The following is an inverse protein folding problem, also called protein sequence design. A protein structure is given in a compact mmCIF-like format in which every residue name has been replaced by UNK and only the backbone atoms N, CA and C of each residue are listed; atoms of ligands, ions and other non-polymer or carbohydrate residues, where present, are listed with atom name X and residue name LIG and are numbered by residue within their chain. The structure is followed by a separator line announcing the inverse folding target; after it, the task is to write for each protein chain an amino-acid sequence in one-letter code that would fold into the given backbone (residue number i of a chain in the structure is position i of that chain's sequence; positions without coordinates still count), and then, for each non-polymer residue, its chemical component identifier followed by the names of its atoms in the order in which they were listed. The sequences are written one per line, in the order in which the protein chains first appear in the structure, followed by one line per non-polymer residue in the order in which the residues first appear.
data_IF_037561168236
#
_entry.id   IF_037561168236
#
_cell.length_a   1.000
_cell.length_b   1.000
_cell.length_c   1.000
_cell.angle_alpha   90.00
_cell.angle_beta   90.00
_cell.angle_gamma   90.00
#
_symmetry.space_group_name_H-M   'P 1'
#
loop_
_entity.id
_entity.type
_entity.pdbx_description
1 polymer ?
#
# COMPACT_ATOMS: atom_id res chain seq x y z
N UNK A 1 8.70 16.78 1.33
CA UNK A 1 8.53 15.32 0.52
C UNK A 1 9.69 14.82 1.02
N UNK A 2 9.38 13.15 1.00
CA UNK A 2 9.97 11.93 1.76
C UNK A 2 10.59 11.18 0.10
N UNK A 3 11.67 10.40 1.03
CA UNK A 3 12.06 9.99 -0.69
C UNK A 3 10.82 8.56 -1.40
N UNK A 4 10.03 8.48 -0.52
CA UNK A 4 9.23 7.19 -0.86
C UNK A 4 8.21 7.97 -1.96
N UNK A 5 7.61 9.00 -1.63
CA UNK A 5 6.75 10.07 -2.29
C UNK A 5 7.93 10.31 -4.03
N UNK A 6 8.61 10.60 -3.50
CA UNK A 6 9.55 10.64 -4.81
C UNK A 6 10.08 9.30 -5.67
N UNK A 7 10.09 8.12 -5.28
CA UNK A 7 10.27 6.67 -6.04
C UNK A 7 8.89 6.95 -6.55
N UNK A 8 7.54 6.93 -5.85
CA UNK A 8 6.27 6.21 -6.16
C UNK A 8 5.99 7.18 -7.60
N UNK A 9 6.09 8.93 -7.11
CA UNK A 9 6.30 9.74 -8.30
C UNK A 9 6.61 9.51 -9.74
N UNK A 10 7.85 8.91 -9.31
CA UNK A 10 8.96 8.28 -10.59
C UNK A 10 7.65 7.09 -11.31
N UNK A 11 7.61 5.70 -10.75
CA UNK A 11 6.83 4.97 -11.17
C UNK A 11 5.36 5.04 -11.58
N UNK A 12 4.55 5.77 -10.92
CA UNK A 12 2.87 5.59 -11.24
C UNK A 12 2.61 7.21 -11.92
N UNK A 13 2.28 7.03 -12.90
CA UNK A 13 1.43 8.43 -13.48
C UNK A 13 0.55 9.36 -12.13
N UNK A 14 0.53 10.76 -12.33
CA UNK A 14 0.01 11.46 -11.55
C UNK A 14 -1.34 11.00 -11.09
N UNK A 15 -2.77 10.86 -11.74
CA UNK A 15 -3.89 10.69 -11.84
C UNK A 15 -3.68 8.95 -11.26
N UNK A 16 -3.26 8.04 -10.83
CA UNK A 16 -3.26 6.92 -10.36
C UNK A 16 -2.34 7.48 -8.75
N UNK A 17 -2.09 8.26 -8.46
CA UNK A 17 -1.65 8.53 -7.09
C UNK A 17 -2.71 9.10 -6.05
N UNK A 18 -2.68 8.97 -4.93
CA UNK A 18 -3.67 9.25 -3.68
C UNK A 18 -2.63 9.13 -2.07
N UNK A 19 -2.92 10.42 -2.15
CA UNK A 19 -2.10 10.92 -0.47
C UNK A 19 -3.11 11.24 0.47
N UNK A 20 -2.80 10.82 1.50
CA UNK A 20 -3.71 10.88 2.92
C UNK A 20 -2.91 11.73 4.21
N UNK A 21 -3.42 12.24 4.79
CA UNK A 21 -2.47 12.95 5.72
C UNK A 21 -3.74 12.63 7.09
N UNK A 22 -2.94 12.00 8.26
CA UNK A 22 -3.82 12.17 9.16
C UNK A 22 -4.70 11.55 9.17
N UNK A 23 -5.20 9.85 8.64
CA UNK A 23 -6.58 9.37 8.32
C UNK A 23 -6.27 8.66 9.48
N UNK A 24 -7.39 8.14 9.86
CA UNK A 24 -7.78 7.30 10.75
C UNK A 24 -7.80 5.57 10.19
N UNK A 25 -7.26 3.94 10.16
CA UNK A 25 -7.18 3.34 9.76
C UNK A 25 -8.05 3.14 8.76
N UNK A 26 -8.93 3.20 9.61
CA UNK A 26 -10.54 2.66 8.90
C UNK A 26 -10.77 3.22 7.68
N UNK A 27 -10.53 4.35 7.34
CA UNK A 27 -11.07 5.28 6.48
C UNK A 27 -9.72 5.24 5.54
N UNK A 28 -8.82 4.72 5.55
CA UNK A 28 -7.62 4.88 4.89
C UNK A 28 -8.24 3.17 3.84
N UNK A 29 -8.51 2.68 4.73
CA UNK A 29 -9.20 0.93 4.23
C UNK A 29 -9.98 1.23 3.31
N UNK A 30 -11.33 1.94 3.67
CA UNK A 30 -12.48 2.23 2.97
C UNK A 30 -11.95 3.49 1.99
N UNK A 31 -10.98 3.82 1.71
CA UNK A 31 -10.68 4.56 0.71
C UNK A 31 -9.82 3.93 -0.61
N UNK A 32 -8.98 2.88 0.22
CA UNK A 32 -8.29 1.48 -0.59
C UNK A 32 -9.78 0.78 -1.58
N UNK A 33 -10.46 0.45 -0.57
CA UNK A 33 -11.53 0.15 -1.49
C UNK A 33 -12.23 0.60 -2.51
N UNK A 34 -12.89 1.71 -2.52
CA UNK A 34 -13.16 3.12 -3.21
C UNK A 34 -12.04 2.82 -4.59
N UNK A 35 -10.58 2.63 -4.38
CA UNK A 35 -10.52 2.56 -5.34
C UNK A 35 -10.14 1.49 -6.67
N UNK A 36 -10.18 0.10 -5.77
CA UNK A 36 -10.52 -1.26 -6.24
C UNK A 36 -9.83 -2.29 -6.18
N UNK A 37 -9.91 -3.16 -6.74
CA UNK A 37 -8.61 -4.48 -6.95
C UNK A 37 -7.40 -3.59 -7.87
N UNK A 38 -6.82 -4.52 -6.98
CA UNK A 38 -5.71 -4.38 -7.43
C UNK A 38 -4.48 -3.97 -6.82
N UNK A 39 -3.14 -4.04 -6.80
CA UNK A 39 -1.93 -3.63 -6.40
C UNK A 39 -0.78 -2.09 -6.43
N UNK A 40 -1.34 -1.58 -5.37
CA UNK A 40 -0.65 -0.40 -5.06
C UNK A 40 0.97 -0.56 -4.55
N UNK A 41 1.71 0.46 -4.82
CA UNK A 41 2.86 0.92 -4.01
C UNK A 41 2.26 2.14 -3.04
N UNK A 42 3.37 1.72 -1.94
CA UNK A 42 2.63 2.89 -0.99
C UNK A 42 3.96 3.39 0.08
N UNK A 43 4.19 4.72 0.23
CA UNK A 43 4.95 5.04 1.30
C UNK A 43 4.76 5.89 2.43
N UNK A 44 5.25 5.25 3.11
CA UNK A 44 4.54 5.99 4.46
C UNK A 44 5.87 7.19 5.19
N UNK A 45 5.64 7.61 6.42
CA UNK A 45 6.86 8.52 7.08
C UNK A 45 8.36 7.73 6.93
N UNK A 46 8.16 6.55 7.55
CA UNK A 46 9.50 5.86 7.24
C UNK A 46 9.75 4.41 6.79
N UNK A 47 8.34 4.12 5.86
CA UNK A 47 8.22 3.04 5.94
C UNK A 47 8.42 2.73 4.19
N UNK A 48 8.37 1.97 3.17
CA UNK A 48 7.72 1.44 1.86
C UNK A 48 6.97 -0.08 1.74
N UNK A 49 6.09 -0.10 1.14
CA UNK A 49 5.69 -1.21 0.98
C UNK A 49 4.97 -1.59 -0.22
N UNK A 50 3.84 -2.26 -0.15
CA UNK A 50 2.94 -2.54 -1.24
C UNK A 50 1.53 -2.83 -0.57
N UNK A 51 0.28 -2.31 -0.85
CA UNK A 51 -0.92 -2.75 -0.46
C UNK A 51 -1.69 -3.62 -1.57
N UNK A 52 -2.09 -4.65 -1.13
CA UNK A 52 -3.03 -5.59 -2.51
C UNK A 52 -4.46 -5.69 -1.79
N UNK A 53 -5.36 -5.41 -2.71
CA UNK A 53 -6.76 -5.30 -2.61
C UNK A 53 -7.38 -6.33 -3.68
N UNK A 54 -7.44 -7.52 -3.01
CA UNK A 54 -8.15 -8.46 -3.59
C UNK A 54 -9.49 -8.56 -3.67
N UNK A 55 -10.23 -7.48 -3.40
CA UNK A 55 -11.75 -7.58 -3.60
C UNK A 55 -12.59 -7.66 -2.19
N UNK A 56 -12.04 -8.48 -1.84
CA UNK A 56 -12.65 -8.38 -0.15
C UNK A 56 -11.73 -8.30 0.92
N UNK A 57 -10.31 -8.25 0.98
CA UNK A 57 -9.47 -7.74 1.85
C UNK A 57 -8.27 -7.07 1.83
N UNK A 58 -8.01 -5.77 2.36
CA UNK A 58 -6.64 -5.20 2.30
C UNK A 58 -5.36 -5.75 3.04
N UNK A 59 -5.04 -6.20 2.22
CA UNK A 59 -3.38 -6.32 2.97
C UNK A 59 -2.08 -5.47 2.46
N UNK A 60 -1.25 -5.54 3.55
CA UNK A 60 -0.48 -4.35 3.91
C UNK A 60 0.95 -5.41 3.52
N UNK A 61 1.70 -5.52 2.58
CA UNK A 61 3.09 -6.18 2.03
C UNK A 61 4.47 -5.52 2.07
N UNK A 62 4.71 -5.89 3.18
CA UNK A 62 6.05 -5.28 3.62
C UNK A 62 7.28 -6.55 4.07
N UNK A 63 8.94 -5.46 3.48
CA UNK A 63 10.12 -6.22 3.89
C UNK A 63 10.16 -6.28 5.57
N UNK A 64 10.52 -6.93 6.69
CA UNK A 64 10.56 -6.80 7.93
C UNK A 64 12.12 -6.56 7.89
N UNK A 65 12.56 -5.52 8.39
CA UNK A 65 14.22 -5.58 8.82
C UNK A 65 14.48 -6.55 10.36
N UNK A 66 13.60 -6.22 11.04
CA UNK A 66 13.73 -7.26 12.46
C UNK A 66 13.60 -8.50 12.09
N UNK A 67 14.41 -9.17 12.04
CA UNK A 67 14.95 -10.80 11.79
C UNK A 67 15.25 -11.41 11.12
N UNK A 68 13.87 -12.01 10.15
CA UNK A 68 14.68 -12.99 9.18
C UNK A 68 14.63 -11.99 8.07
N UNK A 69 14.10 -11.18 7.52
CA UNK A 69 13.93 -10.24 6.36
C UNK A 69 12.98 -10.75 5.39
N UNK A 70 11.92 -11.77 5.79
CA UNK A 70 10.91 -12.12 4.80
C UNK A 70 10.16 -10.91 4.46
N UNK A 71 9.47 -10.88 3.25
CA UNK A 71 8.40 -10.21 3.14
C UNK A 71 7.13 -10.73 3.96
N UNK A 72 6.73 -10.26 4.16
CA UNK A 72 5.23 -10.36 5.23
C UNK A 72 3.90 -9.48 4.48
N UNK A 73 3.13 -10.46 4.68
CA UNK A 73 1.50 -10.35 3.72
C UNK A 73 0.91 -10.01 5.01
N UNK A 74 0.05 -8.75 5.77
CA UNK A 74 -0.85 -9.11 6.60
C UNK A 74 -2.04 -8.06 6.24
N UNK A 75 -3.24 -8.15 7.03
CA UNK A 75 -4.07 -7.13 7.11
C UNK A 75 -3.73 -6.25 7.51
N UNK A 76 -4.26 -5.13 6.50
CA UNK A 76 -3.48 -3.81 6.63
C UNK A 76 -4.26 -2.81 7.75
N UNK A 77 -5.94 -3.72 8.02
CA UNK A 77 -5.97 -2.81 9.74
C UNK A 77 -5.72 -2.81 10.82
N UNK A 78 -5.06 -4.29 10.74
CA UNK A 78 -4.16 -5.01 11.91
C UNK A 78 -3.13 -4.01 12.00
N UNK A 79 -2.32 -3.98 10.96
CA UNK A 79 -0.57 -3.29 10.90
C UNK A 79 -0.60 -1.96 11.86
N UNK A 80 0.50 -2.04 12.73
CA UNK A 80 0.60 -1.10 13.94
C UNK A 80 1.54 0.05 13.04
N UNK A 81 2.41 -0.47 11.69
CA UNK A 81 2.94 0.51 11.13
C UNK A 81 2.32 1.52 10.17
N UNK A 82 0.88 0.85 9.48
CA UNK A 82 0.04 1.71 9.29
C UNK A 82 -0.17 2.52 9.64
N UNK A 83 -1.04 2.05 10.95
CA UNK A 83 -1.94 2.63 11.95
C UNK A 83 -0.93 3.84 12.22
N UNK A 84 -0.18 3.74 12.36
CA UNK A 84 0.86 5.16 13.08
C UNK A 84 1.57 6.08 12.09
N UNK A 85 1.65 5.78 11.02
CA UNK A 85 1.91 6.69 10.39
C UNK A 85 1.12 7.78 10.02
N UNK A 86 1.53 8.70 9.84
CA UNK A 86 0.57 9.85 9.58
C UNK A 86 0.22 10.98 8.25
N UNK A 87 1.24 10.35 7.19
CA UNK A 87 1.51 10.14 6.07
C UNK A 87 1.39 9.04 5.04
N UNK A 88 0.66 9.09 4.23
CA UNK A 88 0.45 7.88 3.39
C UNK A 88 0.48 8.51 1.75
N UNK A 89 1.27 7.41 1.12
CA UNK A 89 0.81 7.88 -0.29
C UNK A 89 0.93 6.65 -1.40
N UNK A 90 0.09 6.67 -2.04
CA UNK A 90 -0.36 5.36 -2.95
C UNK A 90 -0.31 5.31 -3.94
N UNK A 91 0.05 4.37 -5.12
CA UNK A 91 0.30 4.19 -6.35
C UNK A 91 -0.04 3.37 -6.58
N UNK A 92 -1.48 3.45 -8.03
CA UNK A 92 -1.88 1.93 -8.46
C UNK A 92 -0.65 1.62 -9.25
N UNK A 93 -0.49 0.36 -9.47
CA UNK A 93 0.30 -0.64 -10.17
C UNK A 93 0.05 -0.97 -11.36
N UNK A 94 -1.25 -1.96 -10.87
CA UNK A 94 -1.91 -2.87 -11.59
C UNK A 94 -2.88 -3.14 -10.95
N UNK A 95 -4.48 -3.02 -11.68
CA UNK A 95 -5.32 -3.55 -11.39
C UNK A 95 -6.32 -4.74 -12.50
N UNK A 96 -5.00 -5.20 -13.00
CA UNK A 96 -5.45 -6.48 -13.82
C UNK A 96 -5.29 -7.78 -13.29
N UNK A 97 -6.74 -8.55 -12.66
CA UNK A 97 -6.76 -9.21 -12.55
C UNK A 97 -5.92 -10.76 -12.82
N UNK A 98 -6.07 -11.22 -13.76
CA UNK A 98 -4.72 -12.09 -14.27
C UNK A 98 -3.60 -11.89 -14.17
N UNK A 99 -2.93 -10.87 -14.11
CA UNK A 99 -1.55 -10.48 -13.91
C UNK A 99 -1.47 -10.75 -12.33
N UNK A 100 -2.18 -10.18 -11.13
CA UNK A 100 -2.36 -9.94 -10.14
C UNK A 100 -2.52 -11.77 -9.23
N UNK A 101 -3.32 -12.43 -9.66
CA UNK A 101 -3.43 -13.57 -9.48
C UNK A 101 -2.06 -14.66 -10.13
N UNK A 102 -1.34 -14.15 -11.02
CA UNK A 102 -0.16 -15.28 -11.00
C UNK A 102 1.11 -14.76 -10.14
N UNK A 103 1.06 -13.21 -10.01
CA UNK A 103 1.98 -12.98 -8.99
C UNK A 103 1.67 -13.11 -7.59
N UNK A 104 0.32 -12.95 -7.24
CA UNK A 104 0.59 -13.08 -5.54
C UNK A 104 -0.12 -14.78 -5.19
N UNK A 105 0.00 -15.41 -6.37
CA UNK A 105 -0.47 -16.92 -6.12
C UNK A 105 0.49 -17.48 -6.43
#
# INVERSE_FOLDING_TARGET
QCASEQMITSLVQPKYISRFSNIAIEDFIKSIQGLGYGLYVIGLDNHTGFIYNDGNEIYFIHASYIGSKTVQKELAVLNPILKQSKYKVVGKISGDEKVLQRWMN
#
